data_IF_869815196958
#
_entry.id   IF_869815196958
#
_cell.length_a   1.000
_cell.length_b   1.000
_cell.length_c   1.000
_cell.angle_alpha   90.00
_cell.angle_beta   90.00
_cell.angle_gamma   90.00
#
_symmetry.space_group_name_H-M   'P 1'
#
loop_
_entity.id
_entity.type
_entity.pdbx_description
1 polymer ?
#
# COMPACT_ATOMS: atom_id res chain seq x y z
N UNK A 1 8.41 -16.51 7.19
CA UNK A 1 8.01 -15.12 7.56
C UNK A 1 7.55 -15.38 6.73
N UNK A 2 6.72 -13.94 5.93
CA UNK A 2 6.00 -13.43 4.76
C UNK A 2 6.89 -13.46 4.07
N UNK A 3 6.68 -13.95 2.46
CA UNK A 3 7.27 -13.69 1.26
C UNK A 3 7.19 -12.31 0.53
N UNK A 4 6.04 -11.71 0.94
CA UNK A 4 5.99 -10.46 0.42
C UNK A 4 5.19 -9.68 1.43
N UNK A 5 5.83 -8.60 1.54
CA UNK A 5 4.94 -7.18 2.13
C UNK A 5 4.56 -6.10 1.35
N UNK A 6 3.42 -5.78 1.54
CA UNK A 6 2.96 -4.42 1.30
C UNK A 6 2.97 -3.12 2.25
N UNK A 7 3.64 -2.31 1.79
CA UNK A 7 3.48 -0.89 2.48
C UNK A 7 2.96 0.03 1.78
N UNK A 8 1.95 0.70 2.41
CA UNK A 8 1.27 1.89 2.15
C UNK A 8 2.43 3.01 2.65
N UNK A 9 2.44 4.14 1.42
CA UNK A 9 3.76 5.19 1.10
C UNK A 9 3.07 6.58 1.07
N UNK A 10 2.74 7.25 1.90
CA UNK A 10 2.35 9.06 2.21
C UNK A 10 3.71 8.74 2.05
N UNK A 11 4.06 10.44 3.15
CA UNK A 11 5.61 10.52 3.46
C UNK A 11 6.36 9.63 3.43
N UNK A 12 6.32 8.52 3.63
CA UNK A 12 7.24 6.77 3.93
C UNK A 12 7.33 6.83 5.67
N UNK A 13 6.81 7.53 6.57
CA UNK A 13 7.41 7.24 7.90
C UNK A 13 7.15 5.66 8.38
N UNK A 14 5.98 5.78 7.73
CA UNK A 14 5.27 4.55 8.31
C UNK A 14 5.64 2.70 7.46
N UNK A 15 6.12 3.38 6.28
CA UNK A 15 6.59 2.19 5.73
C UNK A 15 8.14 1.76 5.98
N UNK A 16 8.88 2.79 6.35
CA UNK A 16 10.64 3.53 7.12
C UNK A 16 10.34 2.43 8.13
N UNK A 17 10.32 3.18 9.27
CA UNK A 17 9.41 2.77 10.70
C UNK A 17 9.39 1.06 10.68
N UNK A 18 8.96 0.21 9.45
CA UNK A 18 8.53 -1.23 9.38
C UNK A 18 9.58 -1.60 8.80
N UNK A 19 10.44 -1.25 7.94
CA UNK A 19 11.72 -1.98 7.06
C UNK A 19 12.43 -2.00 7.39
N UNK A 20 13.08 -0.88 8.15
CA UNK A 20 14.09 -0.43 9.69
C UNK A 20 14.06 -1.56 10.11
N UNK A 21 13.32 -1.79 11.50
CA UNK A 21 13.59 -2.92 12.35
C UNK A 21 13.46 -4.20 12.06
N UNK A 22 12.55 -4.58 10.39
CA UNK A 22 12.71 -5.93 10.30
C UNK A 22 13.46 -6.24 9.22
N UNK A 23 14.27 -5.45 8.41
CA UNK A 23 15.67 -5.34 7.98
C UNK A 23 16.76 -5.75 9.11
N UNK A 24 16.87 -5.16 10.11
CA UNK A 24 17.86 -5.45 11.24
C UNK A 24 17.89 -6.50 11.89
N UNK A 25 16.68 -7.04 12.11
CA UNK A 25 16.30 -8.31 12.55
C UNK A 25 16.19 -9.87 11.44
N UNK A 26 15.88 -9.76 10.38
CA UNK A 26 16.16 -10.88 9.61
C UNK A 26 16.85 -10.20 8.25
N UNK A 27 17.56 -9.30 7.97
CA UNK A 27 19.20 -9.27 7.35
C UNK A 27 18.46 -9.92 5.61
N UNK A 28 19.18 -11.00 5.06
CA UNK A 28 19.19 -11.29 3.82
C UNK A 28 17.79 -12.16 3.33
N UNK A 29 17.04 -12.43 4.91
CA UNK A 29 15.86 -13.52 4.99
C UNK A 29 14.24 -12.42 5.31
N UNK A 30 14.97 -11.25 4.26
CA UNK A 30 13.64 -10.46 4.47
C UNK A 30 13.11 -10.70 3.32
N UNK A 31 11.31 -10.51 3.05
CA UNK A 31 11.14 -10.98 1.58
C UNK A 31 11.01 -9.85 0.82
N UNK A 32 10.32 -10.03 -0.33
CA UNK A 32 9.91 -8.92 -1.22
C UNK A 32 9.61 -7.50 -0.17
N UNK A 33 9.70 -6.26 -0.35
CA UNK A 33 9.22 -5.17 0.11
C UNK A 33 8.71 -4.43 -0.98
N UNK A 34 7.46 -4.33 -0.60
CA UNK A 34 6.82 -3.72 -1.81
C UNK A 34 5.91 -2.12 -1.19
N UNK A 35 6.19 -1.13 -1.93
CA UNK A 35 6.06 0.09 -1.45
C UNK A 35 4.15 0.08 -2.35
N UNK A 36 3.14 1.13 -1.52
CA UNK A 36 2.40 1.10 -2.85
C UNK A 36 1.83 2.35 -2.35
N UNK A 37 1.37 3.32 -3.16
CA UNK A 37 0.82 4.60 -3.46
C UNK A 37 -0.06 4.98 -4.19
N UNK A 38 -0.61 6.30 -3.69
CA UNK A 38 -1.82 6.69 -4.64
C UNK A 38 -1.27 7.43 -6.04
N UNK A 39 -1.72 6.48 -7.25
CA UNK A 39 -1.77 7.79 -8.43
C UNK A 39 -1.92 8.51 -8.88
N UNK A 40 -2.36 9.42 -7.37
CA UNK A 40 -2.33 10.89 -7.39
C UNK A 40 -0.99 11.85 -6.57
N UNK A 41 -0.42 11.00 -5.84
CA UNK A 41 -0.04 11.62 -5.45
C UNK A 41 2.04 10.46 -4.80
N UNK A 42 2.22 9.86 -6.20
CA UNK A 42 3.09 8.96 -6.16
C UNK A 42 4.46 9.54 -6.14
N UNK A 43 4.87 10.07 -4.62
CA UNK A 43 5.96 10.72 -4.84
C UNK A 43 7.18 9.63 -4.64
N UNK A 44 6.91 9.03 -3.99
CA UNK A 44 8.19 8.00 -3.91
C UNK A 44 8.72 7.62 -5.22
N UNK A 45 7.80 6.57 -6.13
CA UNK A 45 8.04 6.39 -7.58
C UNK A 45 8.06 7.56 -8.21
N UNK A 46 8.35 8.59 -8.80
CA UNK A 46 8.71 9.65 -8.92
C UNK A 46 10.03 9.78 -8.60
N UNK A 47 10.26 9.62 -7.30
CA UNK A 47 11.81 10.11 -6.74
C UNK A 47 12.83 8.86 -6.66
N UNK A 48 12.74 7.62 -7.54
CA UNK A 48 12.86 6.59 -8.19
C UNK A 48 13.50 6.39 -9.13
N UNK A 49 12.15 7.10 -9.80
CA UNK A 49 12.49 7.89 -11.45
C UNK A 49 13.64 8.64 -11.71
N UNK A 50 13.82 9.72 -10.65
CA UNK A 50 14.45 10.71 -10.64
C UNK A 50 16.21 10.19 -9.90
N UNK A 51 15.93 9.30 -9.33
CA UNK A 51 17.13 8.87 -8.16
C UNK A 51 17.31 10.07 -7.21
N UNK A 52 16.68 10.79 -6.89
CA UNK A 52 16.13 11.79 -5.97
C UNK A 52 15.04 12.30 -5.30
N UNK A 53 14.78 12.71 -4.27
CA UNK A 53 13.70 13.15 -3.92
C UNK A 53 13.11 14.16 -4.42
N UNK A 54 11.87 13.75 -5.20
CA UNK A 54 11.22 14.77 -5.79
C UNK A 54 9.60 15.36 -5.46
N UNK A 55 9.29 16.42 -5.86
CA UNK A 55 7.93 16.86 -5.53
C UNK A 55 7.10 16.60 -6.41
N UNK A 56 6.32 16.14 -6.43
CA UNK A 56 4.73 15.62 -7.25
C UNK A 56 3.40 16.93 -6.83
N UNK A 57 3.15 17.18 -7.39
CA UNK A 57 2.30 18.21 -7.69
C UNK A 57 0.59 17.73 -7.26
N UNK A 58 -0.19 17.68 -6.49
CA UNK A 58 -1.11 17.19 -6.38
C UNK A 58 -2.41 18.38 -6.77
N UNK A 59 -2.61 17.59 -7.78
CA UNK A 59 -3.91 18.59 -8.78
C UNK A 59 -5.68 17.80 -8.27
N UNK A 60 -5.36 17.15 -7.44
CA UNK A 60 -6.60 16.44 -7.25
C UNK A 60 -6.15 14.91 -5.62
N UNK A 61 -7.01 15.21 -5.03
CA UNK A 61 -6.87 14.47 -3.81
C UNK A 61 -7.57 12.87 -3.44
N UNK A 62 -6.77 11.90 -3.45
CA UNK A 62 -7.29 10.89 -3.15
C UNK A 62 -8.31 10.22 -2.37
N UNK A 63 -9.15 9.29 -2.17
CA UNK A 63 -9.61 8.75 -1.43
C UNK A 63 -8.92 8.22 -0.25
N UNK A 64 -7.63 7.97 -0.30
CA UNK A 64 -6.72 7.46 0.44
C UNK A 64 -6.00 9.32 1.40
N UNK A 65 -6.36 9.51 2.09
CA UNK A 65 -5.90 10.65 2.74
C UNK A 65 -4.57 10.95 2.92
N UNK A 66 -4.60 9.78 3.79
CA UNK A 66 -3.40 9.62 4.60
C UNK A 66 -2.28 9.48 4.13
N UNK A 67 -2.34 9.14 2.68
CA UNK A 67 -1.06 8.52 1.13
C UNK A 67 -1.22 9.88 0.62
N UNK A 68 -2.31 11.12 0.69
CA UNK A 68 -1.95 12.08 -0.23
C UNK A 68 -0.65 12.84 0.36
N UNK A 69 -0.03 12.60 -0.05
CA UNK A 69 1.29 13.43 -0.13
C UNK A 69 1.84 13.51 -1.16
N UNK A 70 3.24 14.56 -1.42
CA UNK A 70 3.70 15.31 -2.49
C UNK A 70 5.13 15.05 -2.59
N UNK A 71 5.46 14.79 -1.24
CA UNK A 71 6.81 14.44 -0.98
C UNK A 71 7.30 13.33 -0.14
N UNK A 72 8.18 13.07 -0.29
CA UNK A 72 8.67 11.88 1.14
C UNK A 72 10.04 12.58 1.89
N UNK A 73 10.07 12.20 2.77
CA UNK A 73 10.81 12.55 3.86
C UNK A 73 12.37 12.08 3.93
N UNK A 74 13.21 13.28 4.06
CA UNK A 74 14.56 12.35 3.55
C UNK A 74 14.46 11.17 4.34
N UNK A 75 14.62 11.43 5.95
CA UNK A 75 15.12 9.85 6.59
C UNK A 75 14.37 8.58 5.71
N UNK A 76 12.76 8.71 5.45
CA UNK A 76 12.51 7.33 4.87
C UNK A 76 12.93 7.67 3.37
N UNK A 77 13.35 8.53 2.82
CA UNK A 77 13.99 8.22 1.29
C UNK A 77 15.28 7.32 1.52
N UNK A 78 16.09 8.11 2.62
CA UNK A 78 17.40 7.15 3.20
C UNK A 78 17.39 5.55 3.12
N UNK A 79 15.74 5.12 3.63
CA UNK A 79 15.87 3.77 4.05
C UNK A 79 14.87 3.02 3.30
N UNK A 80 13.99 3.83 2.69
CA UNK A 80 13.36 3.18 1.87
C UNK A 80 13.88 2.78 0.06
N UNK A 81 14.59 3.32 -0.06
CA UNK A 81 15.02 3.73 -1.78
C UNK A 81 16.22 2.32 -1.84
N UNK A 82 16.65 2.55 -0.57
CA UNK A 82 17.80 0.94 -0.98
C UNK A 82 16.87 -0.37 -0.17
N UNK A 83 15.91 -0.24 0.52
CA UNK A 83 15.38 -1.46 1.16
C UNK A 83 14.07 -1.87 0.35
N UNK A 84 13.47 -0.98 -0.51
CA UNK A 84 12.13 -1.96 -1.53
C UNK A 84 12.14 -2.64 -2.44
N UNK A 85 11.75 -3.58 -3.17
CA UNK A 85 12.70 -4.41 -4.26
C UNK A 85 11.57 -3.90 -5.14
N UNK A 86 10.33 -3.17 -4.96
CA UNK A 86 9.50 -2.53 -5.75
C UNK A 86 8.24 -1.36 -5.39
N UNK A 87 8.02 -0.80 -6.15
CA UNK A 87 6.77 0.09 -5.78
C UNK A 87 6.07 0.28 -6.53
N UNK A 88 4.61 0.36 -6.44
CA UNK A 88 2.99 0.42 -7.05
C UNK A 88 2.45 1.65 -6.84
N UNK A 89 2.47 2.45 -7.92
CA UNK A 89 1.13 3.30 -7.91
C UNK A 89 -0.49 2.65 -8.03
N UNK A 90 -1.31 2.73 -7.18
CA UNK A 90 -2.48 2.21 -7.60
C UNK A 90 -3.69 3.58 -7.40
N UNK A 91 -5.31 3.19 -7.94
CA UNK A 91 -5.99 4.14 -8.53
C UNK A 91 -7.45 3.65 -7.50
N UNK A 92 -8.39 4.67 -7.26
CA UNK A 92 -9.18 4.83 -6.04
C UNK A 92 -10.12 3.53 -6.04
N UNK A 93 -10.00 3.15 -7.53
CA UNK A 93 -11.69 2.47 -8.31
C UNK A 93 -11.69 1.42 -6.89
N UNK A 94 -11.12 0.64 -6.70
CA UNK A 94 -10.74 -0.62 -6.17
C UNK A 94 -11.27 -0.46 -4.19
N UNK A 95 -10.74 0.80 -3.98
CA UNK A 95 -10.56 0.85 -2.33
C UNK A 95 -12.19 0.49 -1.68
N UNK A 96 -13.15 1.64 -2.21
CA UNK A 96 -14.88 0.75 -1.36
C UNK A 96 -14.86 -0.42 -1.38
N UNK A 97 -14.84 -1.23 -3.16
CA UNK A 97 -15.55 -2.54 -2.64
C UNK A 97 -14.73 -3.41 -1.54
N UNK A 98 -13.48 -2.95 -2.36
CA UNK A 98 -12.53 -4.23 -1.34
C UNK A 98 -12.42 -3.58 0.71
N UNK A 99 -12.73 -2.24 0.73
CA UNK A 99 -13.20 -1.75 2.00
C UNK A 99 -14.45 -2.82 2.94
N UNK A 100 -15.25 -2.52 1.80
CA UNK A 100 -17.04 -3.83 1.63
C UNK A 100 -16.43 -4.88 2.30
N UNK A 101 -15.24 -5.59 1.63
CA UNK A 101 -15.26 -6.75 1.33
C UNK A 101 -14.53 -7.26 2.91
N UNK A 102 -13.27 -6.41 3.54
CA UNK A 102 -13.24 -6.23 4.39
C UNK A 102 -13.90 -5.88 5.41
N UNK A 103 -14.89 -5.35 6.01
CA UNK A 103 -16.33 -4.79 6.65
C UNK A 103 -17.23 -6.49 6.68
N UNK A 104 -17.46 -7.21 5.43
CA UNK A 104 -18.45 -8.43 5.32
C UNK A 104 -17.51 -9.43 5.86
N UNK A 105 -16.31 -9.58 5.57
CA UNK A 105 -15.33 -10.87 6.03
C UNK A 105 -14.93 -11.74 4.92
N UNK A 106 -15.38 -11.51 3.59
CA UNK A 106 -15.08 -12.04 2.59
C UNK A 106 -13.85 -12.85 2.73
N UNK A 107 -12.70 -12.24 2.81
CA UNK A 107 -11.09 -12.43 2.74
C UNK A 107 -11.16 -13.74 3.58
N UNK A 108 -11.81 -13.91 4.72
CA UNK A 108 -12.02 -15.06 5.92
C UNK A 108 -11.35 -14.43 7.39
N UNK A 109 -10.97 -14.96 8.06
CA UNK A 109 -10.27 -14.65 9.77
C UNK A 109 -11.53 -13.83 10.70
N UNK A 110 -12.34 -13.28 9.46
CA UNK A 110 -14.15 -12.08 10.01
C UNK A 110 -13.56 -10.96 9.69
N UNK A 111 -14.75 -10.47 10.05
CA UNK A 111 -14.46 -8.86 9.52
C UNK A 111 -13.55 -8.03 10.22
N UNK A 112 -12.80 -6.93 9.31
CA UNK A 112 -11.75 -6.35 9.69
C UNK A 112 -12.27 -4.63 9.29
N UNK A 113 -12.01 -3.24 10.32
CA UNK A 113 -12.66 -2.47 9.93
C UNK A 113 -11.28 -1.31 9.40
N UNK A 114 -11.28 -2.11 7.96
CA UNK A 114 -10.24 -1.25 7.22
C UNK A 114 -10.74 -0.18 6.86
N UNK A 115 -9.77 0.91 6.84
CA UNK A 115 -10.15 2.58 6.25
C UNK A 115 -9.10 2.50 4.88
N UNK A 116 -9.39 3.60 4.50
CA UNK A 116 -8.93 3.89 2.75
C UNK A 116 -7.40 3.38 2.37
N UNK A 117 -6.78 4.17 3.58
CA UNK A 117 -5.43 3.77 3.19
C UNK A 117 -4.73 2.23 3.66
N UNK A 118 -5.54 1.69 4.85
CA UNK A 118 -5.43 0.13 5.09
C UNK A 118 -5.51 -0.59 4.06
N UNK A 119 -6.44 -0.36 2.90
CA UNK A 119 -6.90 -0.85 2.24
C UNK A 119 -6.20 -0.81 0.75
N UNK A 120 -5.17 -0.26 0.63
CA UNK A 120 -4.03 0.19 -0.58
C UNK A 120 -3.18 -0.83 -0.72
N UNK A 121 -2.68 -1.98 0.14
CA UNK A 121 -1.93 -3.21 0.08
C UNK A 121 -2.79 -3.90 -0.64
N UNK A 122 -4.12 -4.07 0.17
CA UNK A 122 -4.91 -5.60 -0.79
C UNK A 122 -4.98 -4.93 -2.46
N UNK A 123 -5.34 -3.36 -2.59
CA UNK A 123 -5.84 -2.80 -4.24
C UNK A 123 -4.46 -3.50 -5.18
N UNK A 124 -3.24 -3.22 -4.41
CA UNK A 124 -2.05 -3.81 -5.12
C UNK A 124 -2.08 -5.22 -5.46
N UNK A 125 -2.25 -5.54 -4.72
CA UNK A 125 -2.47 -7.23 -4.34
C UNK A 125 -3.36 -8.10 -5.16
N UNK A 126 -4.14 -6.99 -5.43
CA UNK A 126 -5.81 -7.29 -6.08
C UNK A 126 -5.20 -7.12 -7.66
N UNK A 127 -4.40 -6.09 -8.02
CA UNK A 127 -4.18 -5.56 -9.22
C UNK A 127 -3.37 -6.71 -10.03
N UNK A 128 -2.23 -6.61 -8.75
CA UNK A 128 -0.97 -7.79 -9.32
C UNK A 128 -1.37 -9.07 -9.84
N UNK A 129 -2.79 -9.69 -9.28
CA UNK A 129 -3.04 -10.64 -9.56
C UNK A 129 -3.74 -10.63 -10.73
N UNK A 130 -4.60 -9.87 -11.44
CA UNK A 130 -5.19 -9.67 -12.18
C UNK A 130 -4.00 -9.45 -13.88
N UNK A 131 -2.93 -9.13 -13.44
CA UNK A 131 -2.10 -8.75 -14.52
C UNK A 131 -0.68 -10.12 -14.35
N UNK A 132 -1.00 -10.69 -15.72
CA UNK A 132 0.29 -11.58 -15.23
C UNK A 132 1.59 -11.45 -15.42
N UNK A 133 2.06 -10.60 -16.10
CA UNK A 133 3.44 -9.80 -16.29
C UNK A 133 3.79 -9.06 -14.99
N UNK A 134 3.06 -8.58 -14.43
CA UNK A 134 2.99 -7.72 -13.10
C UNK A 134 3.37 -9.15 -11.75
N UNK A 135 2.09 -9.86 -11.92
CA UNK A 135 2.64 -11.21 -10.76
C UNK A 135 3.83 -11.90 -10.98
N UNK A 136 4.15 -12.29 -12.49
CA UNK A 136 5.45 -12.94 -12.80
C UNK A 136 6.65 -12.12 -12.64
N UNK A 137 6.74 -10.35 -12.25
CA UNK A 137 7.82 -9.69 -11.87
C UNK A 137 7.49 -9.46 -10.12
N UNK A 138 6.94 -9.70 -9.79
CA UNK A 138 6.63 -9.80 -8.53
C UNK A 138 7.18 -10.91 -7.79
N UNK A 139 7.43 -11.89 -8.60
CA UNK A 139 8.10 -13.26 -8.03
C UNK A 139 6.66 -14.28 -7.00
N UNK A 140 5.31 -13.72 -7.59
CA UNK A 140 4.41 -14.53 -6.70
C UNK A 140 4.39 -16.25 -7.35
N UNK A 141 4.55 -17.34 -6.61
CA UNK A 141 4.19 -18.28 -6.27
C UNK A 141 3.01 -19.14 -5.46
N UNK A 142 3.18 -20.35 -5.77
CA UNK A 142 1.96 -21.35 -4.54
C UNK A 142 2.18 -21.22 -3.59
N UNK A 143 3.50 -20.71 -3.05
CA UNK A 143 4.11 -20.77 -1.90
C UNK A 143 3.91 -19.19 -1.10
N UNK A 144 3.59 -18.61 -2.10
CA UNK A 144 3.91 -17.55 -1.36
C UNK A 144 2.93 -16.54 0.05
N UNK A 145 3.06 -15.99 0.51
CA UNK A 145 2.23 -15.59 2.25
C UNK A 145 2.80 -13.85 1.93
N UNK A 146 1.61 -13.22 2.13
CA UNK A 146 1.75 -11.85 1.73
C UNK A 146 1.36 -11.20 3.09
N UNK A 147 2.10 -10.32 3.56
CA UNK A 147 1.52 -9.45 4.77
C UNK A 147 1.24 -8.55 4.00
N UNK A 148 0.04 -7.82 4.51
CA UNK A 148 -0.93 -6.34 4.38
C UNK A 148 -0.42 -5.57 5.49
N UNK A 149 -0.18 -4.56 5.26
CA UNK A 149 0.11 -3.37 6.38
C UNK A 149 -1.09 -2.74 6.19
N UNK A 150 -1.75 -2.79 7.04
CA UNK A 150 -3.33 -1.57 7.43
C UNK A 150 -3.05 -0.67 9.04
N UNK A 151 -3.16 0.30 8.84
CA UNK A 151 -3.03 0.85 10.46
C UNK A 151 -4.02 2.19 10.44
N UNK A 152 -4.95 2.24 9.47
CA UNK A 152 -6.15 3.03 9.82
C UNK A 152 -7.50 2.06 9.69
N UNK A 153 -8.11 2.75 10.87
CA UNK A 153 -9.76 2.07 11.14
C UNK A 153 -10.88 3.13 10.22
N UNK A 154 -11.96 2.76 10.36
CA UNK A 154 -12.78 3.95 10.16
C UNK A 154 -12.59 6.07 11.09
N UNK A 155 -11.73 6.03 10.37
CA UNK A 155 -11.14 7.18 11.48
C UNK A 155 -12.16 8.48 10.84
N UNK A 156 -12.80 8.28 10.25
CA UNK A 156 -14.28 9.23 9.84
C UNK A 156 -15.41 7.90 9.47
N UNK A 157 -16.00 8.13 10.52
CA UNK A 157 -17.35 6.91 11.09
C UNK A 157 -18.11 6.86 9.60
N UNK A 158 -18.72 8.33 9.10
CA UNK A 158 -19.18 8.73 8.32
C UNK A 158 -19.00 8.82 7.13
N UNK A 159 -17.49 8.82 5.98
CA UNK A 159 -17.00 8.35 5.27
C UNK A 159 -16.99 6.99 5.07
N UNK A 160 -16.55 6.39 6.70
CA UNK A 160 -16.58 5.12 5.80
C UNK A 160 -17.47 4.16 6.01
N UNK A 161 -18.65 4.04 6.41
CA UNK A 161 -20.05 3.43 6.35
C UNK A 161 -20.39 3.73 4.96
N UNK A 162 -20.13 5.63 3.99
CA UNK A 162 -20.82 5.71 2.62
C UNK A 162 -20.07 4.70 1.83
N UNK A 163 -18.69 4.69 2.18
CA UNK A 163 -17.57 3.61 1.30
C UNK A 163 -18.14 2.69 1.33
N UNK A 164 -17.93 2.00 2.58
CA UNK A 164 -18.36 0.63 2.58
C UNK A 164 -19.77 0.15 1.68
N UNK A 165 -21.05 1.39 1.62
CA UNK A 165 -21.90 1.14 1.00
C UNK A 165 -21.93 1.17 -0.49
N UNK A 166 -21.07 1.75 -0.86
CA UNK A 166 -21.01 2.34 -2.17
C UNK A 166 -20.09 0.65 -2.49
N UNK A 167 -19.30 0.16 -2.15
CA UNK A 167 -18.05 -0.31 -2.33
C UNK A 167 -19.30 -2.34 -2.68
N UNK A 168 -20.65 -2.00 -1.93
CA UNK A 168 -21.68 -3.07 -1.73
C UNK A 168 -21.95 -3.18 -3.05
N UNK A 169 -22.00 -2.37 -3.88
CA UNK A 169 -22.93 -1.75 -4.98
C UNK A 169 -22.45 -2.22 -6.34
N UNK A 170 -20.69 -2.51 -6.57
CA UNK A 170 -20.05 -2.40 -7.07
C UNK A 170 -19.12 -4.42 -7.22
#
# INVERSE_FOLDING_TARGET
GPSHCFLPIGVGGLAAGIVAPVWQHMGANLGKMIGVESYMSACFLESIDAQTPSLVDISEETLMAGLSCGEISDLAWQILQPSLDHCLSITDDAIAPLMAGFADGVFGGGRIEAGECSTAGLTALVAAKKDPALWEKLEFGPTSVVLLIGTEGATDPGLYDQLVTEGRQK
#
